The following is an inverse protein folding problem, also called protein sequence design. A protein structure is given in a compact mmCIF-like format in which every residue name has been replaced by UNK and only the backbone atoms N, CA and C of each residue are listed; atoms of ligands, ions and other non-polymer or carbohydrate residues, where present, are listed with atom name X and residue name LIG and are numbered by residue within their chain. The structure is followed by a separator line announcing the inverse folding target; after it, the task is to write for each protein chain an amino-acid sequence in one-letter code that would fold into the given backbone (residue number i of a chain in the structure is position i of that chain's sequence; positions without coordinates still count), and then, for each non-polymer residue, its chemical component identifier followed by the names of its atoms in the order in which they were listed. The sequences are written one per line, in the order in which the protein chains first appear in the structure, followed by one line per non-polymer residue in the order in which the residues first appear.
data_IF_182665855536
#
_entry.id   IF_182665855536
#
_cell.length_a   1.000
_cell.length_b   1.000
_cell.length_c   1.000
_cell.angle_alpha   90.00
_cell.angle_beta   90.00
_cell.angle_gamma   90.00
#
_symmetry.space_group_name_H-M   'P 1'
#
loop_
_entity.id
_entity.type
_entity.pdbx_description
1 polymer ?
#
# COMPACT_ATOMS: atom_id res chain seq x y z
N UNK A 1 -14.17 5.74 45.49
CA UNK A 1 -15.15 6.11 44.15
C UNK A 1 -14.03 6.12 42.97
N UNK A 2 -13.60 5.58 42.33
CA UNK A 2 -13.02 5.95 41.20
C UNK A 2 -14.04 6.43 40.31
N UNK A 3 -13.88 7.40 39.98
CA UNK A 3 -14.30 8.24 38.91
C UNK A 3 -13.71 7.97 37.56
N UNK A 4 -13.97 7.16 36.95
CA UNK A 4 -13.45 7.46 35.42
C UNK A 4 -14.02 7.79 33.92
N UNK A 5 -13.02 9.28 33.84
CA UNK A 5 -13.52 9.85 32.63
C UNK A 5 -13.73 9.28 31.70
N UNK A 6 -14.46 8.81 30.96
CA UNK A 6 -15.36 8.36 29.79
C UNK A 6 -15.03 9.38 29.11
N UNK A 7 -14.23 9.59 28.06
CA UNK A 7 -13.93 10.75 26.59
C UNK A 7 -15.02 9.85 25.51
N UNK A 8 -15.82 9.99 24.81
CA UNK A 8 -16.55 9.34 23.74
C UNK A 8 -15.81 9.80 22.44
N UNK A 9 -15.23 8.46 21.85
CA UNK A 9 -14.59 8.73 20.61
C UNK A 9 -15.27 10.14 19.58
N UNK A 10 -14.69 10.77 19.20
CA UNK A 10 -15.33 11.85 18.55
C UNK A 10 -14.94 11.17 16.95
N UNK A 11 -14.42 10.36 16.60
CA UNK A 11 -14.42 9.69 15.40
C UNK A 11 -15.29 8.66 14.77
N UNK A 12 -16.08 9.23 14.42
CA UNK A 12 -17.08 8.39 13.47
C UNK A 12 -16.45 7.18 12.71
N UNK A 13 -17.42 6.38 12.30
CA UNK A 13 -17.48 4.97 11.71
C UNK A 13 -16.31 5.10 10.66
N UNK A 14 -14.94 4.72 10.76
CA UNK A 14 -13.96 4.66 9.58
C UNK A 14 -14.60 4.08 8.87
N UNK A 15 -15.03 4.75 7.28
CA UNK A 15 -15.05 4.02 6.03
C UNK A 15 -13.86 3.03 5.88
N UNK A 16 -12.87 2.46 6.25
CA UNK A 16 -11.92 1.62 6.32
C UNK A 16 -12.19 0.18 6.41
N UNK A 17 -12.05 -0.52 5.06
CA UNK A 17 -11.94 -2.39 4.67
C UNK A 17 -10.68 -2.22 5.36
N UNK A 18 -10.75 -2.73 6.62
CA UNK A 18 -9.58 -4.09 6.91
C UNK A 18 -10.13 -5.40 6.50
N UNK A 19 -9.84 -6.46 5.75
CA UNK A 19 -10.53 -7.38 5.72
C UNK A 19 -10.72 -7.68 7.36
N UNK A 20 -11.54 -8.26 8.19
CA UNK A 20 -11.95 -8.30 9.06
C UNK A 20 -11.31 -9.93 9.47
N UNK A 21 -10.68 -10.38 9.71
CA UNK A 21 -10.52 -12.21 10.07
C UNK A 21 -9.54 -12.66 9.04
N UNK A 22 -8.41 -12.72 9.13
CA UNK A 22 -7.69 -14.34 8.60
C UNK A 22 -7.50 -14.29 7.00
N UNK A 23 -7.62 -13.42 6.15
CA UNK A 23 -7.81 -13.30 4.45
C UNK A 23 -6.51 -11.93 4.34
N UNK A 24 -6.35 -11.15 4.95
CA UNK A 24 -5.41 -10.50 4.42
C UNK A 24 -3.64 -10.39 4.95
N UNK A 25 -2.95 -11.43 5.05
CA UNK A 25 -2.48 -11.51 5.62
C UNK A 25 -1.71 -13.17 5.43
N UNK A 26 -0.57 -12.91 3.98
CA UNK A 26 -0.53 -14.07 3.68
C UNK A 26 0.82 -14.75 4.08
N UNK A 27 1.48 -15.45 4.09
CA UNK A 27 2.64 -16.35 4.83
C UNK A 27 3.38 -16.88 3.96
N UNK A 28 4.28 -16.62 3.17
CA UNK A 28 4.71 -17.96 2.30
C UNK A 28 6.20 -18.16 2.52
N UNK A 29 6.46 -19.91 2.35
CA UNK A 29 7.67 -20.27 3.09
C UNK A 29 9.01 -19.61 1.92
N UNK A 30 8.87 -19.53 0.57
CA UNK A 30 9.34 -19.76 -0.63
C UNK A 30 9.78 -18.16 -1.42
N UNK A 31 11.03 -17.54 -1.21
CA UNK A 31 10.82 -16.02 -1.95
C UNK A 31 10.40 -16.15 -3.32
N UNK A 32 10.09 -17.22 -4.11
CA UNK A 32 9.71 -17.49 -5.17
C UNK A 32 7.76 -17.09 -5.41
N UNK A 33 7.22 -18.00 -4.41
CA UNK A 33 5.81 -18.05 -4.01
C UNK A 33 5.77 -17.08 -3.25
N UNK A 34 6.02 -16.09 -2.67
CA UNK A 34 6.07 -14.55 -2.10
C UNK A 34 5.78 -13.34 -3.32
N UNK A 35 7.12 -13.77 -4.06
CA UNK A 35 6.93 -12.44 -5.43
C UNK A 35 5.95 -13.16 -5.95
N UNK A 36 5.57 -14.30 -6.46
CA UNK A 36 4.48 -14.97 -6.82
C UNK A 36 2.73 -14.33 -6.75
N UNK A 37 2.73 -14.25 -5.29
CA UNK A 37 1.30 -14.07 -4.55
C UNK A 37 1.38 -12.39 -4.63
N UNK A 38 2.19 -11.52 -4.40
CA UNK A 38 2.25 -10.03 -4.01
C UNK A 38 1.72 -10.27 -6.25
N UNK A 39 2.82 -10.17 -7.05
CA UNK A 39 2.26 -10.08 -8.26
C UNK A 39 0.81 -10.49 -9.00
N UNK A 40 0.11 -11.44 -8.07
CA UNK A 40 -0.91 -12.01 -8.34
C UNK A 40 -2.22 -11.06 -7.80
N UNK A 41 -1.94 -10.57 -6.52
CA UNK A 41 -2.78 -9.80 -6.17
C UNK A 41 -2.22 -8.23 -6.58
N UNK A 42 -1.65 -7.27 -7.34
CA UNK A 42 -1.09 -6.39 -7.86
C UNK A 42 -1.47 -6.56 -8.65
N UNK A 43 -1.63 -7.37 -9.98
CA UNK A 43 -2.27 -8.16 -10.87
C UNK A 43 -3.98 -8.21 -10.70
N UNK A 44 -4.42 -8.87 -9.78
CA UNK A 44 -6.07 -8.81 -9.59
C UNK A 44 -5.70 -7.54 -9.10
N UNK A 45 -6.03 -6.17 -8.12
CA UNK A 45 -6.26 -5.02 -7.73
C UNK A 45 -6.59 -4.16 -8.98
N UNK A 46 -5.37 -4.40 -10.24
CA UNK A 46 -4.73 -3.27 -11.00
C UNK A 46 -5.63 -3.75 -12.41
N UNK A 47 -6.00 -4.52 -12.70
CA UNK A 47 -6.41 -5.16 -13.90
C UNK A 47 -7.84 -5.28 -13.71
N UNK A 48 -8.14 -6.28 -12.55
CA UNK A 48 -9.81 -6.91 -12.89
C UNK A 48 -10.47 -4.81 -12.26
N UNK A 49 -9.90 -4.28 -11.12
CA UNK A 49 -10.83 -3.40 -10.14
C UNK A 49 -10.06 -1.95 -11.08
N UNK A 50 -9.09 -1.80 -11.62
CA UNK A 50 -8.47 -0.75 -12.12
C UNK A 50 -7.94 0.38 -10.81
N UNK A 51 -7.80 -0.42 -10.08
CA UNK A 51 -7.36 0.31 -9.03
C UNK A 51 -5.87 0.51 -8.75
N UNK A 52 -5.30 2.00 -8.12
CA UNK A 52 -3.90 2.16 -7.72
C UNK A 52 -3.65 1.15 -6.55
N UNK A 53 -2.17 0.40 -7.00
CA UNK A 53 -1.91 -0.02 -6.16
C UNK A 53 -0.40 0.46 -5.33
N UNK A 54 -0.07 0.16 -4.24
CA UNK A 54 1.24 1.12 -3.86
C UNK A 54 2.23 -0.38 -2.54
N UNK A 55 2.91 -0.90 -3.00
CA UNK A 55 3.89 -2.01 -2.79
C UNK A 55 4.89 -1.32 -1.23
N UNK A 56 4.86 -2.00 -0.48
CA UNK A 56 6.09 -1.19 0.49
C UNK A 56 7.01 -2.76 0.40
N UNK A 57 8.05 -2.85 0.46
CA UNK A 57 8.97 -3.46 0.35
C UNK A 57 9.98 -3.36 1.66
N UNK A 58 10.48 -4.08 3.04
CA UNK A 58 11.17 -3.40 4.05
C UNK A 58 12.50 -2.99 3.71
N UNK A 59 12.81 -3.21 2.64
CA UNK A 59 14.66 -2.30 2.24
C UNK A 59 14.81 -2.27 0.81
N UNK A 60 15.89 -1.50 0.16
CA UNK A 60 16.15 -1.83 -0.87
C UNK A 60 16.91 -2.97 -1.40
N UNK A 61 16.59 -3.77 -0.77
CA UNK A 61 17.89 -4.95 -1.42
C UNK A 61 16.33 -6.09 -1.93
N UNK A 62 15.51 -6.05 -0.71
CA UNK A 62 14.56 -6.81 -0.93
C UNK A 62 13.60 -6.37 -2.10
N UNK A 63 13.22 -4.90 -2.53
CA UNK A 63 12.64 -4.53 -3.75
C UNK A 63 13.79 -4.97 -4.97
N UNK A 64 15.50 -4.93 -4.73
CA UNK A 64 15.82 -5.13 -5.86
C UNK A 64 15.48 -6.38 -6.37
N UNK A 65 15.49 -7.42 -5.19
CA UNK A 65 14.83 -8.67 -5.67
C UNK A 65 14.01 -9.09 -5.95
N UNK A 66 12.84 -8.42 -5.99
CA UNK A 66 11.67 -8.05 -7.01
C UNK A 66 11.95 -7.65 -7.68
N UNK A 67 12.50 -6.58 -8.41
CA UNK A 67 12.49 -5.79 -9.43
C UNK A 67 13.55 -6.81 -10.82
N UNK A 68 14.06 -7.43 -9.78
CA UNK A 68 15.33 -8.63 -10.58
C UNK A 68 14.41 -9.84 -10.96
N UNK A 69 13.24 -10.00 -10.58
CA UNK A 69 12.71 -11.43 -10.34
C UNK A 69 12.09 -11.14 -12.03
N UNK A 70 11.49 -12.46 -12.19
CA UNK A 70 10.10 -12.59 -13.16
C UNK A 70 9.02 -12.20 -13.38
N UNK A 71 8.69 -12.55 -11.67
CA UNK A 71 7.16 -11.69 -11.61
C UNK A 71 7.29 -10.01 -12.19
N UNK A 72 8.16 -9.35 -11.58
CA UNK A 72 8.22 -8.06 -11.73
C UNK A 72 7.85 -7.79 -13.18
N UNK A 73 8.93 -8.25 -14.34
CA UNK A 73 8.56 -8.50 -15.41
C UNK A 73 7.26 -8.65 -16.12
N UNK A 74 6.42 -9.37 -15.82
CA UNK A 74 4.59 -9.72 -15.59
C UNK A 74 4.17 -8.83 -15.76
N UNK A 75 4.39 -7.75 -14.36
CA UNK A 75 3.54 -6.43 -14.29
C UNK A 75 3.47 -5.78 -15.62
N UNK A 76 2.19 -5.38 -16.05
CA UNK A 76 1.82 -4.44 -16.53
C UNK A 76 3.21 -3.00 -16.76
N UNK A 77 2.59 -2.17 -18.11
CA UNK A 77 3.73 -1.14 -18.63
C UNK A 77 3.36 0.10 -17.12
N UNK A 78 2.29 0.00 -16.75
CA UNK A 78 1.77 1.35 -15.70
C UNK A 78 2.50 0.91 -14.55
N UNK A 79 3.96 0.72 -13.96
CA UNK A 79 4.60 0.72 -12.88
C UNK A 79 5.75 1.49 -12.54
N UNK A 80 6.07 1.74 -11.49
CA UNK A 80 6.85 3.23 -10.85
C UNK A 80 7.88 2.88 -10.04
N UNK A 81 8.95 2.66 -9.70
CA UNK A 81 9.72 2.53 -8.41
C UNK A 81 10.34 3.89 -7.72
N UNK A 82 9.60 4.03 -6.65
CA UNK A 82 10.22 4.86 -5.63
C UNK A 82 11.63 4.19 -4.48
N UNK A 83 12.74 4.72 -5.05
CA UNK A 83 13.82 4.12 -4.05
C UNK A 83 14.42 5.87 -3.58
N UNK A 84 15.14 5.59 -2.47
CA UNK A 84 15.83 7.10 -2.07
C UNK A 84 16.85 7.87 -3.04
N UNK A 85 17.09 6.76 -4.16
CA UNK A 85 18.45 6.86 -4.90
C UNK A 85 17.61 8.27 -6.12
N UNK A 86 15.98 8.40 -5.90
CA UNK A 86 15.95 9.36 -7.33
C UNK A 86 16.10 10.66 -6.73
N UNK A 87 16.13 11.36 -7.50
CA UNK A 87 16.14 13.22 -7.04
C UNK A 87 14.56 13.50 -6.23
N UNK A 88 14.65 14.60 -5.70
CA UNK A 88 13.49 15.17 -5.57
C UNK A 88 12.22 15.60 -6.34
N UNK A 89 12.31 16.00 -7.50
CA UNK A 89 11.48 16.08 -8.23
C UNK A 89 11.12 14.61 -8.41
N UNK A 90 11.93 14.06 -9.08
CA UNK A 90 11.26 12.54 -9.43
C UNK A 90 10.39 11.55 -8.57
N UNK A 91 10.74 11.65 -7.12
CA UNK A 91 10.00 11.22 -5.85
C UNK A 91 8.75 11.91 -5.97
N UNK A 92 8.77 12.88 -6.34
CA UNK A 92 7.63 14.42 -6.09
C UNK A 92 6.53 13.71 -7.25
N UNK A 93 7.12 13.27 -8.79
CA UNK A 93 6.72 12.73 -9.78
C UNK A 93 5.72 11.46 -9.54
N UNK A 94 6.48 10.70 -9.30
CA UNK A 94 6.45 9.19 -8.50
C UNK A 94 4.78 9.17 -7.69
N UNK A 95 5.23 9.85 -6.57
CA UNK A 95 4.42 10.32 -5.60
C UNK A 95 2.91 10.64 -6.00
N UNK A 96 2.87 11.90 -6.54
CA UNK A 96 1.75 12.43 -7.60
C UNK A 96 1.00 11.36 -8.00
N UNK A 97 1.89 10.74 -9.16
CA UNK A 97 1.05 9.86 -9.67
C UNK A 97 0.49 8.72 -9.00
N UNK A 98 1.36 8.19 -8.13
CA UNK A 98 0.97 6.90 -7.62
C UNK A 98 -0.08 6.32 -7.39
N UNK A 99 -1.29 7.42 -6.81
CA UNK A 99 -3.12 7.08 -6.48
C UNK A 99 -3.35 7.57 -7.48
N UNK A 100 -3.43 7.27 -8.93
CA UNK A 100 -3.71 7.00 -10.17
C UNK A 100 -4.28 5.92 -10.76
N UNK A 101 -5.62 5.76 -11.42
CA UNK A 101 -6.41 4.49 -11.46
C UNK A 101 -5.16 3.68 -12.26
N UNK A 102 -5.44 2.92 -12.06
CA UNK A 102 -4.34 1.46 -12.66
C UNK A 102 -2.77 1.52 -12.09
N UNK A 103 -2.45 2.45 -11.60
CA UNK A 103 -0.95 2.57 -11.31
C UNK A 103 -0.49 1.92 -10.15
N UNK A 104 0.82 1.29 -10.34
CA UNK A 104 1.50 0.24 -9.58
C UNK A 104 2.15 1.31 -9.23
N UNK A 105 3.00 1.41 -7.75
CA UNK A 105 3.75 2.05 -7.19
C UNK A 105 4.56 1.20 -6.36
N UNK A 106 5.90 1.04 -6.39
CA UNK A 106 6.63 0.19 -5.78
C UNK A 106 7.50 0.77 -5.12
N UNK A 107 7.47 1.00 -3.46
CA UNK A 107 8.88 1.94 -2.32
C UNK A 107 9.32 0.74 -1.20
N UNK A 108 10.28 1.42 -0.74
CA UNK A 108 10.65 0.77 0.05
C UNK A 108 9.82 1.39 1.67
N UNK A 109 10.20 0.86 2.87
CA UNK A 109 9.41 1.18 3.75
C UNK A 109 9.45 2.55 4.38
N UNK A 110 10.80 3.08 3.98
CA UNK A 110 11.28 4.90 4.59
C UNK A 110 9.85 5.59 4.02
N UNK A 111 9.07 5.01 2.65
CA UNK A 111 8.35 6.27 2.05
C UNK A 111 6.76 5.89 2.66
N UNK A 112 6.79 4.95 3.87
CA UNK A 112 5.60 4.68 4.62
C UNK A 112 5.52 6.02 5.47
N UNK A 113 6.79 6.42 5.63
CA UNK A 113 6.73 7.13 6.80
C UNK A 113 6.57 8.64 5.98
N UNK A 114 5.56 9.66 6.41
CA UNK A 114 5.44 11.03 5.76
C UNK A 114 5.16 11.18 4.65
N UNK A 115 5.45 10.09 3.77
CA UNK A 115 5.07 10.47 2.18
C UNK A 115 3.23 10.17 2.04
N UNK A 116 2.82 11.36 1.20
CA UNK A 116 1.70 11.52 1.18
C UNK A 116 0.86 11.20 -0.06
N UNK A 117 0.07 9.80 -0.31
CA UNK A 117 -0.21 9.46 -1.95
C UNK A 117 -1.60 10.00 -2.23
N UNK A 118 -2.01 10.87 -2.15
CA UNK A 118 -2.98 11.78 -2.17
C UNK A 118 -3.65 11.13 -3.38
N UNK A 119 -4.89 10.73 -3.31
CA UNK A 119 -6.11 10.26 -4.59
C UNK A 119 -6.60 11.53 -5.14
N UNK A 120 -6.27 12.51 -5.77
CA UNK A 120 -7.45 13.14 -6.80
C UNK A 120 -8.15 12.70 -7.78
N UNK A 121 -8.09 11.23 -8.21
CA UNK A 121 -9.29 11.25 -8.83
C UNK A 121 -10.63 10.33 -8.56
N UNK A 122 -11.04 11.11 -8.56
CA UNK A 122 -12.99 10.25 -8.30
C UNK A 122 -13.31 9.04 -8.92
N UNK A 123 -12.78 8.61 -9.69
CA UNK A 123 -13.10 7.42 -10.50
C UNK A 123 -12.00 6.12 -9.40
N UNK A 124 -11.16 6.50 -9.01
CA UNK A 124 -10.37 5.89 -8.34
C UNK A 124 -10.89 5.60 -7.50
N UNK A 125 -11.52 6.50 -6.59
CA UNK A 125 -12.30 6.25 -5.04
C UNK A 125 -13.36 5.39 -5.52
N UNK A 126 -14.49 5.78 -6.36
CA UNK A 126 -15.60 5.24 -6.41
C UNK A 126 -15.33 3.57 -6.86
N UNK A 127 -14.10 3.31 -7.30
CA UNK A 127 -13.57 1.97 -7.39
C UNK A 127 -13.16 1.21 -6.14
N UNK A 128 -13.12 1.90 -5.20
CA UNK A 128 -12.50 1.57 -3.70
C UNK A 128 -10.91 2.41 -3.31
N UNK A 129 -10.78 2.83 -4.42
CA UNK A 129 -9.53 3.85 -3.64
C UNK A 129 -8.17 3.20 -3.76
N UNK A 130 -7.31 3.47 -3.15
CA UNK A 130 -5.49 3.19 -3.19
C UNK A 130 -6.10 1.83 -2.83
N UNK A 131 -5.33 0.90 -3.10
CA UNK A 131 -4.87 -0.35 -2.12
C UNK A 131 -3.28 -0.41 -2.40
N UNK A 132 -3.22 -0.55 -0.53
CA UNK A 132 -1.43 -0.75 -0.34
C UNK A 132 -1.22 -2.29 0.02
N UNK A 133 -0.20 -2.46 -0.07
CA UNK A 133 0.65 -3.98 0.00
C UNK A 133 1.57 -3.98 0.63
N UNK A 134 2.05 -4.41 1.95
CA UNK A 134 3.08 -4.40 3.01
C UNK A 134 3.58 -5.55 3.09
N UNK A 135 4.71 -5.78 2.52
CA UNK A 135 5.37 -6.91 1.79
C UNK A 135 6.28 -7.55 3.29
N UNK A 136 5.95 -7.09 4.58
CA UNK A 136 7.21 -7.40 5.47
C UNK A 136 6.10 -7.17 7.06
N UNK A 137 6.33 -7.69 8.18
CA UNK A 137 5.75 -7.38 9.25
C UNK A 137 6.57 -6.00 9.89
N UNK A 138 5.95 -5.28 9.85
CA UNK A 138 6.57 -4.27 10.62
C UNK A 138 7.15 -4.29 12.01
N UNK A 139 8.14 -3.67 12.63
CA UNK A 139 8.65 -4.21 14.47
C UNK A 139 7.90 -3.50 15.33
N UNK A 140 7.19 -2.25 15.35
CA UNK A 140 5.98 -1.74 15.93
C UNK A 140 4.51 -1.52 15.05
N UNK A 141 3.59 -2.05 15.99
CA UNK A 141 2.40 -1.51 15.93
C UNK A 141 1.77 0.34 15.18
N UNK A 142 2.69 1.25 16.04
CA UNK A 142 2.73 2.48 14.92
C UNK A 142 3.31 2.61 13.57
N UNK A 143 4.07 1.82 13.27
CA UNK A 143 4.88 1.39 11.99
C UNK A 143 3.76 1.13 10.87
N UNK A 144 2.65 0.00 11.57
CA UNK A 144 2.16 -0.72 10.64
C UNK A 144 0.82 0.42 10.90
N UNK A 145 0.19 0.83 11.25
CA UNK A 145 -1.11 1.87 11.58
C UNK A 145 -0.87 3.00 10.76
N UNK A 146 0.32 3.23 10.34
CA UNK A 146 0.84 4.55 9.76
C UNK A 146 1.51 4.61 8.58
N UNK A 147 1.22 3.11 7.93
CA UNK A 147 1.50 2.53 6.64
C UNK A 147 0.11 2.30 6.44
N UNK A 148 -0.80 1.59 6.99
CA UNK A 148 -1.90 1.18 6.81
C UNK A 148 -3.17 2.61 6.54
N UNK A 149 -2.99 3.40 7.22
CA UNK A 149 -3.25 5.06 7.12
C UNK A 149 -3.25 5.85 6.35
N UNK A 150 -2.38 5.24 5.09
CA UNK A 150 -2.31 5.59 3.44
C UNK A 150 -2.84 5.34 2.61
N UNK A 151 -4.16 4.40 2.92
CA UNK A 151 -4.66 3.80 2.02
C UNK A 151 -6.14 4.48 1.88
N UNK A 152 -6.71 5.44 3.16
CA UNK A 152 -7.66 5.89 3.55
C UNK A 152 -7.99 6.81 4.38
N UNK A 153 -7.01 7.80 3.65
CA UNK A 153 -6.78 9.65 4.36
C UNK A 153 -8.82 10.09 3.85
N UNK A 154 -9.08 10.84 5.20
CA UNK A 154 -10.44 11.67 5.36
C UNK A 154 -11.65 10.79 4.55
N UNK A 155 -11.53 9.59 5.05
CA UNK A 155 -12.85 8.60 5.11
C UNK A 155 -13.01 8.41 3.43
N UNK A 156 -12.15 7.89 2.89
CA UNK A 156 -12.40 7.59 1.46
C UNK A 156 -12.01 6.04 1.42
N UNK A 157 -12.81 5.34 0.79
CA UNK A 157 -12.60 3.69 0.68
C UNK A 157 -10.79 3.03 -0.07
N UNK A 158 -10.40 2.25 0.52
CA UNK A 158 -8.97 2.14 1.03
C UNK A 158 -8.86 0.66 1.59
N UNK A 159 -7.93 -0.20 1.17
CA UNK A 159 -8.16 -1.71 1.13
C UNK A 159 -6.36 -1.69 1.46
N UNK A 160 -5.92 -2.55 2.63
CA UNK A 160 -4.43 -3.09 3.03
C UNK A 160 -4.32 -4.73 3.34
N UNK A 161 -3.38 -4.84 2.92
CA UNK A 161 -2.67 -6.27 3.03
C UNK A 161 -1.25 -6.74 3.24
N UNK A 162 -1.49 -7.61 3.81
CA UNK A 162 0.33 -7.99 4.43
C UNK A 162 0.82 -9.41 3.54
#
# INVERSE_FOLDING_TARGET
VNQYLYIPSVYGKANFSFDKAGEGVSIEKGASDYFRKITEEISNVSTKHKRAVIVFFKDSKRLKEYTSSAFYRKLGRKKEILTEDKSANEKEFVISKAATTGQVTICTAVFGRGTDFFCKDEALEKSGGVHVIQTFLSSDMSEEIQIQGRTARQGKKGSYDI
#
